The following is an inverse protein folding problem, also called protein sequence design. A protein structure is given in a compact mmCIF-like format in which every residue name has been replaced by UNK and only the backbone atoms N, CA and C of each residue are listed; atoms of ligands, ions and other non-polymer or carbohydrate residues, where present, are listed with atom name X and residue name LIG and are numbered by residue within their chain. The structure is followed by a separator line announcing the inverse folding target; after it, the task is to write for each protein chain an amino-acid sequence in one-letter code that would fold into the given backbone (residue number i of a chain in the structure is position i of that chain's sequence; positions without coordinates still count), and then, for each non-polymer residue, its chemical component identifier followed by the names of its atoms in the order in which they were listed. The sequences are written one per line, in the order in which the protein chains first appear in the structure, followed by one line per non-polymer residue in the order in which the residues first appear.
data_IF_356323190713
#
_entry.id   IF_356323190713
#
_cell.length_a   1.000
_cell.length_b   1.000
_cell.length_c   1.000
_cell.angle_alpha   90.00
_cell.angle_beta   90.00
_cell.angle_gamma   90.00
#
_symmetry.space_group_name_H-M   'P 1'
#
loop_
_entity.id
_entity.type
_entity.pdbx_description
1 polymer ?
#
# COMPACT_ATOMS: atom_id res chain seq x y z
N UNK A 1 20.84 -11.21 -60.59
CA UNK A 1 21.18 -11.03 -59.32
C UNK A 1 20.12 -9.94 -58.30
N UNK A 2 19.19 -10.10 -57.56
CA UNK A 2 18.46 -9.74 -57.17
C UNK A 2 17.71 -10.22 -55.37
N UNK A 3 18.69 -10.15 -54.26
CA UNK A 3 18.16 -10.43 -52.75
C UNK A 3 16.88 -9.88 -52.73
N UNK A 4 15.70 -10.02 -52.07
CA UNK A 4 14.73 -9.41 -51.35
C UNK A 4 14.66 -9.97 -49.94
N UNK A 5 14.71 -8.61 -49.36
CA UNK A 5 14.85 -8.97 -47.34
C UNK A 5 13.31 -9.63 -47.21
N UNK A 6 13.77 -10.70 -46.15
CA UNK A 6 12.78 -10.75 -44.97
C UNK A 6 12.47 -10.16 -44.22
N UNK A 7 11.82 -9.14 -43.91
CA UNK A 7 11.22 -8.46 -42.66
C UNK A 7 10.83 -9.03 -41.75
N UNK A 8 11.34 -9.61 -41.10
CA UNK A 8 11.14 -9.99 -39.47
C UNK A 8 9.89 -9.37 -38.63
N UNK A 9 8.82 -9.37 -38.75
CA UNK A 9 7.96 -8.56 -38.02
C UNK A 9 7.97 -9.51 -36.08
N UNK A 10 8.87 -8.82 -35.76
CA UNK A 10 8.77 -9.05 -34.53
C UNK A 10 7.47 -8.31 -33.79
N UNK A 11 6.64 -9.63 -33.62
CA UNK A 11 5.24 -9.47 -32.66
C UNK A 11 5.58 -9.22 -31.34
N UNK A 12 6.14 -8.16 -30.65
CA UNK A 12 5.92 -8.04 -29.07
C UNK A 12 4.29 -8.48 -28.93
N UNK A 13 4.14 -8.96 -28.22
CA UNK A 13 2.80 -9.32 -27.28
C UNK A 13 2.75 -8.58 -26.16
N UNK A 14 2.51 -7.36 -26.29
CA UNK A 14 1.54 -7.11 -25.02
C UNK A 14 0.95 -7.59 -23.93
N UNK A 15 1.39 -8.43 -23.53
CA UNK A 15 0.42 -8.99 -21.89
C UNK A 15 0.00 -7.96 -21.22
N UNK A 16 -1.53 -7.22 -21.48
CA UNK A 16 -1.85 -7.03 -20.80
C UNK A 16 -2.15 -7.67 -19.54
N UNK A 17 -1.26 -7.90 -18.40
CA UNK A 17 -1.86 -9.02 -17.22
C UNK A 17 -2.81 -7.89 -16.96
N UNK A 18 -4.53 -8.31 -16.89
CA UNK A 18 -5.26 -7.62 -15.98
C UNK A 18 -4.51 -8.06 -13.96
N UNK A 19 -4.45 -6.95 -13.84
CA UNK A 19 -4.46 -6.53 -12.61
C UNK A 19 -5.30 -7.00 -11.10
N UNK A 20 -5.93 -8.50 -10.94
CA UNK A 20 -6.71 -8.49 -10.56
C UNK A 20 -6.51 -7.48 -9.30
N UNK A 21 -7.15 -6.51 -8.45
CA UNK A 21 -7.28 -6.03 -7.27
C UNK A 21 -7.90 -6.68 -6.11
N UNK A 22 -6.54 -7.37 -5.85
CA UNK A 22 -6.82 -8.40 -4.09
C UNK A 22 -7.02 -7.13 -3.16
N UNK A 23 -7.87 -7.49 -2.70
CA UNK A 23 -7.90 -6.57 -1.08
C UNK A 23 -6.70 -6.73 -0.62
N UNK A 24 -6.35 -5.80 -0.41
CA UNK A 24 -4.68 -5.32 0.39
C UNK A 24 -5.23 -5.69 2.12
N UNK A 25 -4.83 -6.65 2.44
CA UNK A 25 -5.11 -7.20 4.21
C UNK A 25 -3.80 -6.09 4.57
N UNK A 26 -4.29 -5.71 6.01
CA UNK A 26 -3.02 -5.46 6.75
C UNK A 26 -3.33 -6.12 8.29
N UNK A 27 -2.45 -6.65 8.74
CA UNK A 27 -2.61 -7.33 10.15
C UNK A 27 -0.78 -6.63 11.23
N UNK A 28 -1.36 -7.18 12.44
CA UNK A 28 -0.39 -6.65 13.74
C UNK A 28 -0.37 -7.63 14.13
N UNK A 29 1.01 -7.89 15.00
CA UNK A 29 1.13 -8.85 15.82
C UNK A 29 1.83 -8.42 16.89
N UNK A 30 2.83 -8.50 17.75
CA UNK A 30 3.29 -8.57 19.00
C UNK A 30 2.80 -7.05 19.94
N UNK A 31 3.45 -6.84 21.12
CA UNK A 31 3.17 -5.72 22.60
C UNK A 31 3.04 -4.28 21.87
N UNK A 32 2.13 -4.03 23.02
CA UNK A 32 1.83 -2.52 22.64
C UNK A 32 1.15 -2.31 23.71
N UNK A 33 2.23 -1.13 24.44
CA UNK A 33 4.12 -1.06 24.01
C UNK A 33 5.25 -1.43 23.51
N UNK A 34 5.72 -1.33 22.47
CA UNK A 34 7.03 -2.24 22.72
C UNK A 34 7.13 -2.28 20.79
N UNK A 35 7.40 -3.11 20.74
CA UNK A 35 8.28 -3.36 19.30
C UNK A 35 6.79 -4.22 18.37
N UNK A 36 5.70 -3.95 17.36
CA UNK A 36 4.58 -4.44 16.59
C UNK A 36 5.51 -4.74 15.13
N UNK A 37 5.15 -5.65 14.99
CA UNK A 37 5.52 -5.97 13.30
C UNK A 37 3.84 -5.82 12.92
N UNK A 38 3.76 -4.85 11.31
CA UNK A 38 2.74 -4.75 10.69
C UNK A 38 2.99 -5.36 9.27
N UNK A 39 1.95 -6.12 8.81
CA UNK A 39 2.49 -6.72 7.56
C UNK A 39 1.11 -6.48 6.47
N UNK A 40 1.16 -6.46 5.50
CA UNK A 40 0.53 -6.53 4.41
C UNK A 40 0.66 -7.91 3.09
N UNK A 41 -0.47 -7.46 3.16
CA UNK A 41 -0.62 -8.67 1.45
C UNK A 41 -1.54 -8.84 0.45
N UNK A 42 -1.72 -8.75 -0.89
CA UNK A 42 -2.43 -8.64 -1.87
C UNK A 42 -2.06 -6.86 -2.14
N UNK A 43 -1.17 -6.32 -2.04
CA UNK A 43 -0.83 -5.31 -2.18
C UNK A 43 -0.04 -5.46 -4.23
N UNK A 44 0.00 -4.25 -4.90
CA UNK A 44 0.86 -4.56 -5.77
C UNK A 44 2.10 -4.88 -5.81
N UNK A 45 2.63 -5.79 -6.42
CA UNK A 45 3.95 -6.65 -6.46
C UNK A 45 5.12 -4.89 -6.51
N UNK A 46 6.05 -5.09 -5.92
CA UNK A 46 7.01 -3.83 -6.18
C UNK A 46 6.45 -2.60 -6.23
N UNK A 47 5.33 -2.07 -5.53
CA UNK A 47 4.43 -1.01 -4.72
C UNK A 47 5.07 -0.61 -3.80
N UNK A 48 5.06 1.03 -3.37
CA UNK A 48 5.38 1.25 -2.76
C UNK A 48 4.32 1.75 -1.97
N UNK A 49 4.02 1.17 -0.55
CA UNK A 49 3.35 1.53 0.42
C UNK A 49 3.72 2.37 1.45
N UNK A 50 2.34 3.41 1.69
CA UNK A 50 2.17 4.20 2.80
C UNK A 50 1.70 3.66 3.88
N UNK A 51 2.31 4.10 4.76
CA UNK A 51 1.82 3.06 6.47
C UNK A 51 1.05 4.58 6.94
N UNK A 52 0.30 4.90 7.09
CA UNK A 52 -0.68 5.74 7.64
C UNK A 52 -1.74 6.08 8.75
N UNK A 53 -1.85 6.81 9.47
CA UNK A 53 -2.65 6.61 10.82
C UNK A 53 -3.19 8.04 11.29
N UNK A 54 -4.32 7.97 12.08
CA UNK A 54 -4.99 8.97 12.55
C UNK A 54 -5.84 8.60 14.12
N UNK A 55 -5.34 9.74 14.83
CA UNK A 55 -6.42 9.27 16.03
C UNK A 55 -7.90 8.60 16.16
N UNK A 56 -8.76 9.06 14.65
CA UNK A 56 -10.23 8.81 14.79
C UNK A 56 -10.04 7.69 13.17
N UNK A 57 -11.79 7.19 13.09
CA UNK A 57 -11.71 6.48 11.89
C UNK A 57 -12.52 7.48 11.30
N UNK A 58 -12.34 7.39 9.65
CA UNK A 58 -13.77 8.95 8.85
C UNK A 58 -13.06 8.36 7.59
N UNK A 59 -13.34 9.50 6.69
CA UNK A 59 -13.62 9.22 5.41
C UNK A 59 -12.37 10.35 4.95
N UNK A 60 -11.14 10.45 5.07
CA UNK A 60 -10.38 11.66 4.50
C UNK A 60 -10.26 11.26 2.88
N UNK A 61 -10.00 12.53 2.64
CA UNK A 61 -10.12 12.16 1.04
C UNK A 61 -8.33 12.80 0.86
N UNK A 62 -7.39 12.18 0.34
CA UNK A 62 -6.08 12.90 -0.26
C UNK A 62 -6.28 13.87 -1.23
N UNK A 63 -5.82 14.76 -0.71
CA UNK A 63 -5.20 16.10 -1.36
C UNK A 63 -5.00 16.65 -2.48
N UNK A 64 -5.28 17.26 -3.34
CA UNK A 64 -4.24 17.75 -4.66
C UNK A 64 -2.80 17.63 -4.04
N UNK A 65 -2.05 17.27 -5.26
CA UNK A 65 -0.43 17.73 -5.47
C UNK A 65 -0.06 16.37 -4.31
N UNK A 66 -0.30 15.24 -3.94
CA UNK A 66 -0.27 14.18 -3.39
C UNK A 66 -0.93 12.78 -3.92
N UNK A 67 0.33 11.43 -3.60
CA UNK A 67 0.11 10.15 -4.59
C UNK A 67 -1.33 10.11 -3.59
N UNK A 68 -1.82 9.32 -5.42
CA UNK A 68 -3.03 8.85 -4.54
C UNK A 68 -4.53 10.26 -4.59
N UNK A 69 -4.03 11.37 -5.10
CA UNK A 69 -5.26 12.15 -5.01
C UNK A 69 -6.48 12.13 -5.06
N UNK A 70 -7.47 12.28 -4.24
CA UNK A 70 -8.79 11.88 -4.78
C UNK A 70 -9.19 10.49 -4.22
N UNK A 71 -8.23 9.51 -3.59
CA UNK A 71 -8.93 8.30 -3.02
C UNK A 71 -9.28 8.65 -1.17
N UNK A 72 -10.22 8.28 -1.49
CA UNK A 72 -11.15 7.99 -0.09
C UNK A 72 -10.33 7.15 1.29
N UNK A 73 -9.78 7.85 2.49
CA UNK A 73 -9.44 7.03 3.47
C UNK A 73 -10.24 6.18 4.40
N UNK A 74 -9.93 5.29 4.92
CA UNK A 74 -10.98 4.85 6.22
C UNK A 74 -10.76 5.98 7.81
N UNK A 75 -9.81 6.57 7.16
CA UNK A 75 -9.29 7.24 8.37
C UNK A 75 -9.59 8.95 8.21
N UNK A 76 -10.01 9.34 9.57
CA UNK A 76 -10.49 11.30 9.33
C UNK A 76 -8.56 11.87 9.88
N UNK A 77 -9.43 13.05 9.35
CA UNK A 77 -8.14 13.84 9.71
C UNK A 77 -8.12 14.81 11.25
N UNK A 78 -6.96 14.47 12.01
CA UNK A 78 -5.47 14.56 10.52
C UNK A 78 -4.99 13.17 11.10
N UNK A 79 -4.45 13.29 9.32
CA UNK A 79 -4.05 11.46 8.99
C UNK A 79 -2.40 12.00 9.00
N UNK A 80 -1.04 10.89 9.24
CA UNK A 80 -0.07 11.24 9.68
C UNK A 80 0.30 9.97 9.08
N UNK A 81 1.69 10.27 7.93
CA UNK A 81 2.66 9.10 7.23
C UNK A 81 3.61 8.94 8.50
N UNK A 82 3.29 7.25 9.24
CA UNK A 82 4.31 6.73 9.78
C UNK A 82 5.40 6.18 8.85
N UNK A 83 5.35 5.87 7.79
CA UNK A 83 6.31 5.16 7.17
C UNK A 83 6.16 4.71 5.75
N UNK A 84 6.83 4.29 4.84
CA UNK A 84 7.01 4.39 3.51
C UNK A 84 7.89 2.75 3.26
N UNK A 85 7.01 1.61 2.70
CA UNK A 85 7.81 0.28 2.68
C UNK A 85 7.73 -0.38 0.96
N UNK A 86 8.20 -1.11 0.67
CA UNK A 86 8.38 -1.57 -0.85
C UNK A 86 7.60 -2.84 -0.54
N UNK A 87 6.60 -3.50 -1.17
CA UNK A 87 6.10 -4.91 -1.58
C UNK A 87 7.29 -5.66 -2.31
N UNK A 88 7.26 -6.79 -1.56
CA UNK A 88 8.04 -8.00 -2.84
C UNK A 88 7.07 -7.84 -3.91
N UNK A 89 8.11 -8.93 -4.71
CA UNK A 89 7.46 -9.36 -6.12
C UNK A 89 5.93 -9.86 -5.74
N UNK A 90 6.09 -10.38 -4.51
CA UNK A 90 4.13 -11.37 -4.42
C UNK A 90 3.49 -10.16 -3.73
N UNK A 91 3.55 -9.28 -3.47
CA UNK A 91 2.58 -7.98 -2.89
C UNK A 91 2.90 -8.14 -1.56
N UNK A 92 3.85 -8.73 -0.67
CA UNK A 92 3.58 -9.10 0.92
C UNK A 92 4.97 -7.70 1.24
N UNK A 93 4.65 -7.11 2.24
CA UNK A 93 5.41 -6.00 3.13
C UNK A 93 5.32 -6.22 4.38
N UNK A 94 6.34 -5.95 5.09
CA UNK A 94 6.31 -6.25 6.41
C UNK A 94 7.46 -5.10 7.20
N UNK A 95 6.70 -4.42 8.56
CA UNK A 95 7.61 -3.10 8.91
C UNK A 95 7.26 -3.58 10.56
N UNK A 96 8.66 -3.23 10.90
CA UNK A 96 8.42 -3.45 12.83
C UNK A 96 8.72 -2.10 13.00
N UNK A 97 7.82 -1.53 13.79
CA UNK A 97 7.80 -0.09 14.78
C UNK A 97 8.01 -0.27 16.04
N UNK A 98 8.48 0.58 16.43
CA UNK A 98 8.58 1.13 18.17
C UNK A 98 6.99 1.82 18.39
N UNK A 99 6.17 1.34 19.15
CA UNK A 99 4.69 1.77 19.38
C UNK A 99 5.01 2.49 20.94
N UNK A 100 5.05 4.34 21.08
CA UNK A 100 4.88 4.47 22.16
C UNK A 100 3.94 4.31 23.21
N UNK A 101 3.49 3.66 24.07
CA UNK A 101 2.44 3.62 25.09
C UNK A 101 1.13 4.65 24.65
N UNK A 102 1.12 6.40 24.07
CA UNK A 102 0.05 7.15 23.69
C UNK A 102 -0.47 6.63 22.74
N UNK A 103 0.39 5.56 21.59
CA UNK A 103 -0.66 4.94 20.41
C UNK A 103 -1.25 3.99 20.49
N UNK A 104 -0.91 3.09 21.74
CA UNK A 104 -1.83 2.23 21.77
C UNK A 104 -3.25 2.06 22.38
N UNK A 105 -4.51 1.33 21.46
CA UNK A 105 -5.84 1.51 21.57
C UNK A 105 -6.22 2.82 21.39
N UNK A 106 -5.24 3.78 20.69
CA UNK A 106 -5.85 5.50 20.54
C UNK A 106 -5.80 5.75 18.96
N UNK A 107 -4.43 4.85 18.12
CA UNK A 107 -4.44 5.53 16.77
C UNK A 107 -4.69 4.12 15.63
N UNK A 108 -5.64 4.33 14.78
CA UNK A 108 -6.28 3.78 13.68
C UNK A 108 -5.01 3.96 12.68
N UNK A 109 -4.89 2.44 12.25
CA UNK A 109 -3.29 2.68 10.66
C UNK A 109 -4.50 1.90 9.32
N UNK A 110 -3.63 2.44 8.51
CA UNK A 110 -4.34 1.94 7.13
C UNK A 110 -2.86 2.04 5.94
N UNK A 111 -2.50 0.95 5.41
CA UNK A 111 -1.45 1.16 3.93
C UNK A 111 -2.25 1.42 2.75
N UNK A 112 -1.88 2.71 2.50
CA UNK A 112 -2.14 2.99 0.63
C UNK A 112 -0.91 2.30 -0.42
N UNK A 113 -1.96 1.48 -1.36
CA UNK A 113 -0.43 1.33 -2.16
C UNK A 113 -0.94 2.60 -3.30
N UNK A 114 0.29 3.04 -3.34
CA UNK A 114 0.59 4.08 -3.90
C UNK A 114 0.91 3.67 -6.07
N UNK A 115 0.76 2.55 -6.11
CA UNK A 115 0.45 2.54 -7.67
C UNK A 115 -0.84 2.03 -8.03
N UNK A 116 -1.45 1.46 -7.05
CA UNK A 116 -2.52 1.12 -7.45
C UNK A 116 -3.73 2.05 -7.26
N UNK A 117 -2.97 2.90 -5.97
CA UNK A 117 -4.24 3.68 -5.38
C UNK A 117 -5.33 3.09 -4.55
N UNK A 118 -5.11 1.93 -3.74
CA UNK A 118 -5.87 1.43 -3.43
C UNK A 118 -5.28 1.74 -1.49
N UNK A 119 -6.59 1.24 -0.95
CA UNK A 119 -6.55 1.07 0.25
C UNK A 119 -6.59 -0.74 1.15
N UNK A 120 -5.70 -0.63 2.36
CA UNK A 120 -6.16 -1.82 2.96
C UNK A 120 -7.47 -1.48 4.02
N UNK A 121 -7.55 -2.23 4.67
CA UNK A 121 -8.67 -2.39 5.73
C UNK A 121 -7.72 -1.60 7.06
N UNK A 122 -8.89 -0.48 8.05
CA UNK A 122 -8.11 0.23 8.62
C UNK A 122 -8.19 -0.71 10.17
N UNK A 123 -7.17 -0.78 10.82
CA UNK A 123 -7.09 -1.53 12.20
C UNK A 123 -6.49 -0.37 13.36
N UNK A 124 -7.16 -0.94 14.59
CA UNK A 124 -7.02 -0.34 15.59
C UNK A 124 -5.32 -0.46 16.18
N UNK A 125 -4.21 -0.11 16.15
CA UNK A 125 -2.94 0.02 17.01
C UNK A 125 -3.04 -0.55 18.64
N UNK A 126 -2.55 -2.07 18.81
CA UNK A 126 -3.37 -2.06 20.26
C UNK A 126 -3.13 -3.75 20.65
#
# INVERSE_FOLDING_TARGET
MQRFAVIALVLSAFVFTARTSQAQILTQSGPCPGIMTFEVTGALPEARLAFIHSPAIGSWVIPPGMACTGLATGLAWPVVLGAWVEADATGYASVNASIPPAACSNRYLQVIDALGCTGSNVILIG
#
